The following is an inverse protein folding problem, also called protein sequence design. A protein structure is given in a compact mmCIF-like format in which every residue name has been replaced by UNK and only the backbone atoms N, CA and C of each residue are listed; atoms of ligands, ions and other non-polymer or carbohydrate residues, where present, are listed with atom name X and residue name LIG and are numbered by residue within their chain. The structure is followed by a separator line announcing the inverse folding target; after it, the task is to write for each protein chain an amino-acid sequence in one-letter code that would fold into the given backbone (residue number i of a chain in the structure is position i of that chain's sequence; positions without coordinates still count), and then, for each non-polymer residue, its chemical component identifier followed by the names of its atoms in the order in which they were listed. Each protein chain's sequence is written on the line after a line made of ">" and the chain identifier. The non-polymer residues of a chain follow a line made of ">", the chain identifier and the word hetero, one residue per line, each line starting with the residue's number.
data_IF_070533092358
#
_entry.id   IF_070533092358
#
_cell.length_a   1.000
_cell.length_b   1.000
_cell.length_c   1.000
_cell.angle_alpha   90.00
_cell.angle_beta   90.00
_cell.angle_gamma   90.00
#
_symmetry.space_group_name_H-M   'P 1'
#
loop_
_entity.id
_entity.type
_entity.pdbx_description
1 polymer ?
#
# COMPACT_ATOMS: atom_id res chain seq x y z
N UNK A 1 -20.67 18.00 -15.11
CA UNK A 1 -19.40 17.07 -14.76
C UNK A 1 -19.82 17.01 -13.60
N UNK A 2 -19.75 16.14 -12.99
CA UNK A 2 -19.66 15.85 -11.58
C UNK A 2 -18.20 14.90 -10.95
N UNK A 3 -17.44 16.10 -10.61
CA UNK A 3 -15.76 15.48 -10.42
C UNK A 3 -15.80 14.72 -8.97
N UNK A 4 -15.21 14.06 -8.87
CA UNK A 4 -15.09 12.72 -7.38
C UNK A 4 -13.79 13.97 -7.03
N UNK A 5 -14.01 14.64 -5.60
CA UNK A 5 -12.71 14.81 -5.15
C UNK A 5 -12.00 13.84 -4.21
N UNK A 6 -10.98 13.51 -4.55
CA UNK A 6 -10.30 12.28 -4.11
C UNK A 6 -9.87 12.40 -2.76
N UNK A 7 -9.81 13.63 -2.57
CA UNK A 7 -9.60 13.70 -1.03
C UNK A 7 -10.40 13.80 0.28
N UNK A 8 -11.56 14.12 -0.73
CA UNK A 8 -12.90 13.79 0.56
C UNK A 8 -13.27 12.02 0.50
N UNK A 9 -13.11 12.10 -0.88
CA UNK A 9 -13.26 9.93 -0.84
C UNK A 9 -12.34 9.32 -0.30
N UNK A 10 -11.00 10.32 -0.51
CA UNK A 10 -10.00 9.31 0.52
C UNK A 10 -10.45 9.18 2.59
N UNK A 11 -10.89 10.50 2.88
CA UNK A 11 -11.29 10.62 4.49
C UNK A 11 -12.48 9.81 4.26
N UNK A 12 -13.06 9.62 3.37
CA UNK A 12 -14.55 9.05 4.21
C UNK A 12 -14.42 7.32 3.78
N UNK A 13 -13.56 6.68 2.96
CA UNK A 13 -13.00 5.92 2.76
C UNK A 13 -11.68 5.17 3.45
N UNK A 14 -11.21 5.18 4.40
CA UNK A 14 -9.61 5.03 4.53
C UNK A 14 -9.72 3.48 4.97
N UNK A 15 -10.48 2.86 5.33
CA UNK A 15 -10.12 1.08 5.18
C UNK A 15 -10.48 0.48 3.90
N UNK A 16 -10.53 1.30 3.08
CA UNK A 16 -10.59 0.67 1.20
C UNK A 16 -9.78 1.37 0.55
N UNK A 17 -9.12 2.26 0.95
CA UNK A 17 -7.94 2.89 0.46
C UNK A 17 -6.67 2.42 0.95
N UNK A 18 -6.58 1.89 2.07
CA UNK A 18 -5.45 0.66 3.11
C UNK A 18 -5.93 -0.74 2.12
N UNK A 19 -7.00 -1.20 1.74
CA UNK A 19 -6.86 -2.61 0.94
C UNK A 19 -6.54 -2.17 -0.23
N UNK A 20 -6.85 -0.69 -1.13
CA UNK A 20 -6.18 -0.84 -2.15
C UNK A 20 -4.48 -0.20 -1.68
N UNK A 21 -4.08 0.14 -1.42
CA UNK A 21 -3.07 0.57 -1.39
C UNK A 21 -1.94 -0.70 -0.78
N UNK A 22 -2.83 -2.01 -0.10
CA UNK A 22 -1.80 -2.87 0.20
C UNK A 22 -2.04 -3.75 -1.52
N UNK A 23 -2.67 -4.13 -1.97
CA UNK A 23 -3.37 -4.42 -2.86
C UNK A 23 -2.16 -4.61 -4.50
N UNK A 24 -2.06 -2.65 -4.79
CA UNK A 24 -0.87 -2.28 -5.30
C UNK A 24 0.21 -2.64 -4.81
N UNK A 25 0.65 -2.66 -3.32
CA UNK A 25 1.92 -2.92 -3.45
C UNK A 25 2.40 -4.52 -3.30
N UNK A 26 1.14 -5.11 -3.84
CA UNK A 26 1.70 -6.21 -4.31
C UNK A 26 2.56 -6.67 -5.46
N UNK A 27 2.57 -5.66 -6.85
CA UNK A 27 3.09 -5.34 -8.11
C UNK A 27 4.42 -5.59 -7.23
N UNK A 28 5.26 -6.03 -8.57
CA UNK A 28 6.60 -6.07 -7.87
C UNK A 28 7.16 -4.65 -8.72
N UNK A 29 7.31 -3.73 -8.33
CA UNK A 29 7.48 -2.63 -9.41
C UNK A 29 7.87 -1.13 -8.18
N UNK A 30 8.23 -0.21 -8.13
CA UNK A 30 8.50 0.56 -7.15
C UNK A 30 7.09 1.56 -8.21
N UNK A 31 6.71 1.36 -8.99
CA UNK A 31 6.23 3.27 -10.25
C UNK A 31 4.69 3.42 -9.08
N UNK A 32 3.96 2.43 -8.74
CA UNK A 32 2.73 2.19 -7.79
C UNK A 32 2.55 2.70 -6.72
N UNK A 33 4.08 3.23 -6.39
CA UNK A 33 4.02 3.13 -5.01
C UNK A 33 3.80 4.50 -4.69
N UNK A 34 4.62 4.98 -5.59
CA UNK A 34 5.26 6.35 -5.87
C UNK A 34 3.59 7.54 -5.53
N UNK A 35 2.20 6.92 -6.34
CA UNK A 35 1.23 7.71 -6.14
C UNK A 35 0.90 7.70 -4.67
N UNK A 36 0.88 6.76 -3.54
CA UNK A 36 0.77 7.18 -2.27
C UNK A 36 1.80 8.17 -1.44
N UNK A 37 3.17 7.94 -1.92
CA UNK A 37 4.16 8.96 -1.49
C UNK A 37 3.61 10.14 -1.54
N UNK A 38 3.55 10.82 -3.17
CA UNK A 38 2.94 11.93 -3.32
C UNK A 38 1.86 12.41 -3.14
N UNK A 39 0.50 11.57 -2.75
CA UNK A 39 -0.36 11.62 -1.92
C UNK A 39 -0.22 11.93 -1.13
N UNK A 40 0.47 11.43 -0.03
CA UNK A 40 0.39 11.41 1.67
C UNK A 40 1.45 12.97 1.58
N UNK A 41 2.54 13.25 0.99
CA UNK A 41 3.65 14.51 0.55
C UNK A 41 2.54 16.09 0.45
N UNK A 42 1.52 15.62 -0.77
CA UNK A 42 0.19 16.35 -0.49
C UNK A 42 -0.74 16.66 0.75
N UNK A 43 -0.37 16.02 1.73
CA UNK A 43 -1.63 15.97 2.85
C UNK A 43 -2.94 15.44 2.68
N UNK A 44 -3.35 14.55 1.85
CA UNK A 44 -4.13 13.67 0.91
C UNK A 44 -4.06 12.45 2.00
N UNK A 45 -3.39 11.74 1.79
CA UNK A 45 -3.50 10.42 2.41
C UNK A 45 -3.19 10.14 3.93
N UNK A 46 -3.40 9.53 4.72
CA UNK A 46 -3.05 9.26 6.04
C UNK A 46 -1.70 8.68 5.99
N UNK A 47 -0.69 8.98 7.38
CA UNK A 47 0.34 8.20 7.57
C UNK A 47 0.24 6.41 7.32
N UNK A 48 -1.04 6.13 7.99
CA UNK A 48 -0.77 4.55 8.37
C UNK A 48 -1.13 4.15 6.80
N UNK A 49 -2.01 4.28 5.88
CA UNK A 49 -1.76 3.81 4.73
C UNK A 49 -0.63 4.30 3.55
N UNK A 50 0.16 5.22 3.60
CA UNK A 50 1.44 5.43 3.41
C UNK A 50 2.33 4.05 3.90
N UNK A 51 2.24 3.82 5.05
CA UNK A 51 3.06 2.61 6.37
C UNK A 51 2.91 1.47 5.30
N UNK A 52 1.35 1.22 5.63
CA UNK A 52 0.61 0.02 5.12
C UNK A 52 1.52 -0.24 3.17
N UNK A 53 1.50 0.60 2.56
CA UNK A 53 2.04 0.67 1.25
C UNK A 53 3.70 0.24 0.99
N UNK A 54 4.39 0.99 1.72
CA UNK A 54 5.51 0.76 1.70
C UNK A 54 5.89 -0.59 2.67
N UNK A 55 5.29 -1.41 3.47
CA UNK A 55 5.62 -2.64 3.97
C UNK A 55 4.91 -3.58 2.59
N UNK A 56 4.50 -3.26 2.05
CA UNK A 56 3.67 -4.25 0.93
C UNK A 56 4.75 -4.31 -0.20
N UNK A 57 4.98 -3.10 -0.75
CA UNK A 57 6.04 -2.85 -1.75
C UNK A 57 7.74 -2.90 -1.42
N UNK A 58 7.87 -4.56 -2.41
CA UNK A 58 9.22 -4.66 -2.34
C UNK A 58 10.16 -4.30 -3.87
N UNK A 59 9.71 -3.38 -4.48
CA UNK A 59 10.57 -2.83 -5.67
C UNK A 59 10.72 -4.03 -6.31
N UNK A 60 11.73 -3.50 -7.78
CA UNK A 60 12.36 -4.68 -8.54
C UNK A 60 12.93 -5.93 -7.92
N UNK A 61 13.43 -5.75 -6.71
CA UNK A 61 14.04 -7.04 -6.16
C UNK A 61 13.56 -8.61 -6.18
N UNK A 62 12.05 -8.27 -6.23
CA UNK A 62 11.29 -9.17 -6.38
C UNK A 62 10.79 -10.05 -7.44
N UNK A 63 11.42 -9.47 -8.31
CA UNK A 63 11.32 -9.99 -9.92
C UNK A 63 12.07 -11.06 -10.33
N UNK A 64 13.62 -10.95 -9.47
CA UNK A 64 14.63 -12.33 -10.02
C UNK A 64 14.07 -13.42 -8.69
N UNK A 65 13.67 -13.09 -7.60
CA UNK A 65 12.67 -14.31 -6.63
C UNK A 65 11.89 -14.74 -7.38
N UNK A 66 10.61 -13.86 -8.36
CA UNK A 66 10.02 -14.60 -8.60
C UNK A 66 10.46 -16.03 -9.66
N UNK A 67 11.37 -15.38 -10.51
CA UNK A 67 12.04 -16.13 -11.77
C UNK A 67 12.67 -17.63 -11.16
N UNK A 68 13.43 -17.39 -9.91
CA UNK A 68 13.94 -18.20 -8.91
C UNK A 68 12.80 -19.21 -8.26
N UNK A 69 12.04 -18.98 -7.49
CA UNK A 69 11.24 -19.77 -6.63
C UNK A 69 9.40 -18.88 -6.57
N UNK A 70 8.45 -19.14 -7.49
CA UNK A 70 7.53 -19.02 -6.89
C UNK A 70 6.81 -18.99 -5.80
N UNK A 71 6.82 -20.13 -5.08
CA UNK A 71 6.18 -20.61 -3.49
C UNK A 71 7.20 -19.05 -3.08
N UNK A 72 8.44 -19.72 -2.88
CA UNK A 72 9.53 -18.25 -2.13
C UNK A 72 8.55 -16.96 -2.12
N UNK A 73 8.14 -16.15 -4.04
CA UNK A 73 7.58 -15.43 -3.74
C UNK A 73 6.36 -15.13 -3.30
N UNK A 74 5.54 -15.87 -3.24
CA UNK A 74 4.32 -15.96 -2.92
C UNK A 74 4.29 -15.75 -1.38
N UNK A 75 5.16 -16.73 -0.59
CA UNK A 75 4.86 -17.00 0.87
C UNK A 75 5.45 -15.29 1.39
N UNK A 76 6.50 -14.97 0.70
CA UNK A 76 7.03 -13.36 1.13
C UNK A 76 5.95 -12.31 0.89
N UNK A 77 5.03 -12.38 -0.15
CA UNK A 77 4.22 -11.49 -0.14
C UNK A 77 2.81 -11.64 0.69
N UNK A 78 2.23 -12.77 1.02
CA UNK A 78 1.58 -13.03 2.33
C UNK A 78 2.15 -12.28 3.06
N UNK A 79 3.65 -12.65 3.41
CA UNK A 79 3.75 -12.11 4.78
C UNK A 79 3.94 -10.38 4.63
N UNK A 80 4.23 -9.90 3.54
CA UNK A 80 4.24 -8.34 3.71
C UNK A 80 3.07 -7.74 3.64
N UNK A 81 2.00 -8.74 2.86
CA UNK A 81 0.76 -8.34 2.90
C UNK A 81 -0.20 -8.19 4.79
N UNK A 82 0.49 -9.29 4.91
CA UNK A 82 -0.09 -9.52 6.61
C UNK A 82 0.22 -8.19 6.96
N UNK A 83 1.78 -8.46 7.28
CA UNK A 83 1.83 -6.89 7.98
C UNK A 83 1.55 -5.88 7.90
N UNK A 84 1.57 -5.44 6.48
CA UNK A 84 1.29 -4.20 5.69
C UNK A 84 -0.29 -3.87 6.46
N UNK A 85 -1.11 -5.25 6.44
CA UNK A 85 -2.73 -4.70 6.69
C UNK A 85 -2.68 -4.83 8.36
N UNK A 86 -1.91 -5.22 9.23
CA UNK A 86 -1.90 -5.15 10.64
C UNK A 86 -1.10 -3.69 10.85
N UNK A 87 -0.07 -3.11 10.55
CA UNK A 87 0.90 -2.34 10.84
C UNK A 87 -0.17 -0.86 10.34
N UNK A 88 -0.56 -1.10 9.21
CA UNK A 88 -1.79 0.08 8.53
C UNK A 88 -2.93 0.32 9.39
N UNK A 89 -3.65 -0.88 9.43
CA UNK A 89 -4.86 -0.39 10.51
C UNK A 89 -4.49 -0.33 11.82
N UNK A 90 -3.14 -0.83 12.63
CA UNK A 90 -3.12 -0.45 13.40
C UNK A 90 -2.81 1.15 14.09
N UNK A 91 -2.19 1.94 12.56
CA UNK A 91 -1.58 3.09 12.54
C UNK A 91 -2.74 4.12 12.29
N UNK A 92 -3.68 3.79 11.48
CA UNK A 92 -4.96 4.59 11.30
C UNK A 92 -6.25 4.34 12.96
N UNK A 93 -5.87 3.33 13.20
CA UNK A 93 -6.64 3.12 15.04
C UNK A 93 -6.05 4.13 15.99
N UNK A 94 -4.80 4.60 15.79
CA UNK A 94 -3.96 5.73 16.84
C UNK A 94 -3.91 7.06 16.18
N UNK A 95 -4.65 7.28 14.86
CA UNK A 95 -4.94 8.29 14.57
C UNK A 95 -3.50 9.05 14.35
N UNK A 96 -2.66 8.18 13.86
CA UNK A 96 -1.74 9.07 12.70
C UNK A 96 -1.63 9.76 11.35
#
# INVERSE_FOLDING_TARGET
>A
MQYINVADWIADNLIITLLIAVLVGIIPESGPHLVFVTLFFNGTLPFGVLLASSIVQDGHGMLPLLAESKRSFILIKLINVFMGLVVGLLALLVEF
#
